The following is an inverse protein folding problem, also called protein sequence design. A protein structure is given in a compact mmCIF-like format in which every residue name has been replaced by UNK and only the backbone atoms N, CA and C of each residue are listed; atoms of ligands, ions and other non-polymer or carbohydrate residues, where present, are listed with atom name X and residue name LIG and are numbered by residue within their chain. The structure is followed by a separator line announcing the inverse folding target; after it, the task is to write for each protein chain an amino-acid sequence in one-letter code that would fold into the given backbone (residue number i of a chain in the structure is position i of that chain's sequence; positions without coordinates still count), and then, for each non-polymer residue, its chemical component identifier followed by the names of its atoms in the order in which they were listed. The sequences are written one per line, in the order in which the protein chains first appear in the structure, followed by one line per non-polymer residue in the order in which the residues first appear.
data_IF_085340037880
#
_entry.id   IF_085340037880
#
_cell.length_a   1.000
_cell.length_b   1.000
_cell.length_c   1.000
_cell.angle_alpha   90.00
_cell.angle_beta   90.00
_cell.angle_gamma   90.00
#
_symmetry.space_group_name_H-M   'P 1'
#
loop_
_entity.id
_entity.type
_entity.pdbx_description
1 polymer ?
#
# COMPACT_ATOMS: atom_id res chain seq x y z
N UNK A 1 -14.74 5.48 -18.62
CA UNK A 1 -14.99 4.94 -17.32
C UNK A 1 -15.61 6.13 -16.66
N UNK A 2 -16.54 5.64 -15.29
CA UNK A 2 -17.18 6.17 -14.53
C UNK A 2 -15.99 6.94 -13.63
N UNK A 3 -15.89 7.83 -13.10
CA UNK A 3 -15.33 8.80 -12.32
C UNK A 3 -15.45 7.85 -10.87
N UNK A 4 -14.25 7.70 -10.22
CA UNK A 4 -14.00 7.39 -8.46
C UNK A 4 -15.46 7.52 -7.98
N UNK A 5 -15.96 8.60 -7.68
CA UNK A 5 -16.61 9.08 -6.66
C UNK A 5 -17.99 8.12 -7.17
N UNK A 6 -18.46 8.55 -8.62
CA UNK A 6 -19.27 7.54 -8.67
C UNK A 6 -19.44 5.70 -8.66
N UNK A 7 -18.37 5.16 -9.06
CA UNK A 7 -17.97 4.33 -8.80
C UNK A 7 -18.27 3.89 -7.26
N UNK A 8 -17.51 4.35 -6.24
CA UNK A 8 -17.73 4.33 -4.97
C UNK A 8 -19.13 3.89 -4.27
N UNK A 9 -19.67 4.86 -4.65
CA UNK A 9 -21.06 5.48 -3.79
C UNK A 9 -22.60 4.01 -4.83
N UNK A 10 -21.92 3.74 -5.68
CA UNK A 10 -22.75 2.27 -5.50
C UNK A 10 -22.64 1.34 -4.30
N UNK A 11 -21.51 1.80 -3.95
CA UNK A 11 -21.72 0.72 -2.63
C UNK A 11 -21.83 0.99 -1.18
N UNK A 12 -22.10 0.18 -0.47
CA UNK A 12 -22.35 0.22 1.03
C UNK A 12 -20.86 0.01 1.34
N UNK A 13 -19.89 1.13 1.77
CA UNK A 13 -18.70 1.51 2.19
C UNK A 13 -18.84 2.44 2.54
N UNK A 14 -17.66 2.46 3.59
CA UNK A 14 -17.26 3.42 4.52
C UNK A 14 -16.19 4.67 3.32
N UNK A 15 -15.77 4.11 2.70
CA UNK A 15 -14.90 5.09 1.81
C UNK A 15 -15.68 6.04 0.62
N UNK A 16 -16.82 5.37 0.70
CA UNK A 16 -17.62 6.34 -0.24
C UNK A 16 -18.07 7.46 0.54
N UNK A 17 -18.55 8.40 -0.82
CA UNK A 17 -18.18 10.04 -0.67
C UNK A 17 -19.30 10.70 0.30
N UNK A 18 -20.32 10.28 1.07
CA UNK A 18 -21.35 10.22 2.15
C UNK A 18 -20.44 9.96 3.63
N UNK A 19 -19.49 9.35 3.57
CA UNK A 19 -18.71 8.83 4.88
C UNK A 19 -17.44 9.30 4.96
N UNK A 20 -15.91 8.59 5.26
CA UNK A 20 -14.93 8.89 4.80
C UNK A 20 -14.64 9.64 3.77
N UNK A 21 -14.96 9.81 2.32
CA UNK A 21 -14.79 10.50 1.28
C UNK A 21 -13.24 10.62 0.55
N UNK A 22 -12.93 9.08 0.48
CA UNK A 22 -11.74 8.17 0.28
C UNK A 22 -11.85 8.16 -1.26
N UNK A 23 -12.79 8.34 -1.49
CA UNK A 23 -12.78 8.15 -3.57
C UNK A 23 -11.97 9.19 -4.40
N UNK A 24 -11.63 10.40 -3.71
CA UNK A 24 -11.03 11.63 -4.26
C UNK A 24 -9.45 11.05 -3.93
N UNK A 25 -9.16 10.99 -2.93
CA UNK A 25 -7.97 9.91 -2.92
C UNK A 25 -7.29 9.15 -3.63
N UNK A 26 -8.15 8.30 -3.64
CA UNK A 26 -7.87 7.13 -4.59
C UNK A 26 -7.36 7.21 -6.18
N UNK A 27 -8.69 7.98 -6.49
CA UNK A 27 -8.45 8.59 -7.96
C UNK A 27 -7.07 9.55 -8.23
N UNK A 28 -6.45 10.58 -7.05
CA UNK A 28 -5.13 10.94 -6.73
C UNK A 28 -4.34 10.08 -7.17
N UNK A 29 -4.15 8.98 -6.01
CA UNK A 29 -3.06 7.79 -6.18
C UNK A 29 -3.12 6.76 -6.87
N UNK A 30 -3.99 6.36 -7.81
CA UNK A 30 -4.25 5.48 -8.52
C UNK A 30 -4.46 5.17 -10.20
N UNK A 31 -4.95 6.09 -10.02
CA UNK A 31 -5.36 7.20 -11.82
C UNK A 31 -4.77 6.60 -12.27
N UNK A 32 -3.23 6.52 -12.99
CA UNK A 32 -2.03 6.00 -13.34
C UNK A 32 -2.04 4.65 -13.22
N UNK A 33 -2.86 3.66 -12.69
CA UNK A 33 -3.32 2.09 -12.75
C UNK A 33 -4.57 1.66 -13.16
N UNK A 34 -5.30 2.53 -13.39
CA UNK A 34 -6.63 2.26 -13.95
C UNK A 34 -6.99 1.02 -14.49
N UNK A 35 -5.93 1.55 -16.05
CA UNK A 35 -6.34 0.56 -17.24
C UNK A 35 -5.10 -0.38 -17.45
N UNK A 36 -3.94 -0.57 -16.15
CA UNK A 36 -3.36 -1.37 -16.40
C UNK A 36 -3.60 -2.64 -15.96
N UNK A 37 -3.14 -3.98 -16.48
CA UNK A 37 -2.54 -5.29 -15.85
C UNK A 37 -2.30 -5.48 -14.31
N UNK A 38 -2.67 -4.74 -13.65
CA UNK A 38 -2.40 -5.18 -11.69
C UNK A 38 -2.69 -6.28 -11.10
N UNK A 39 -1.90 -6.30 -10.07
CA UNK A 39 -2.54 -7.07 -9.32
C UNK A 39 -2.86 -6.47 -8.12
N UNK A 40 -3.41 -6.79 -6.89
CA UNK A 40 -4.30 -5.85 -5.70
C UNK A 40 -4.45 -6.83 -5.00
N UNK A 41 -3.82 -6.28 -3.54
CA UNK A 41 -3.96 -6.95 -2.21
C UNK A 41 -4.46 -5.48 -1.25
N UNK A 42 -5.88 -6.66 -0.78
CA UNK A 42 -6.68 -5.29 0.67
C UNK A 42 -6.32 -6.50 1.62
N UNK A 43 -5.57 -5.87 2.58
CA UNK A 43 -5.57 -6.22 4.23
C UNK A 43 -7.01 -5.56 4.74
N UNK A 44 -8.20 -6.74 5.37
CA UNK A 44 -9.11 -5.98 5.39
C UNK A 44 -10.20 -6.40 4.52
N UNK A 45 -11.33 -7.30 4.39
CA UNK A 45 -12.32 -7.40 3.93
C UNK A 45 -13.81 -6.84 4.58
N UNK A 46 -13.85 -7.41 5.92
CA UNK A 46 -14.60 -6.65 6.67
C UNK A 46 -16.10 -6.95 5.62
N UNK A 47 -16.86 -6.04 4.98
CA UNK A 47 -18.37 -6.56 4.49
C UNK A 47 -18.22 -6.84 3.07
N UNK A 48 -16.58 -7.20 2.51
CA UNK A 48 -16.36 -7.49 1.32
C UNK A 48 -17.14 -6.34 0.15
N UNK A 49 -17.12 -5.02 0.63
CA UNK A 49 -17.75 -4.19 -0.14
C UNK A 49 -16.55 -3.60 -0.94
N UNK A 50 -15.55 -3.24 -0.44
CA UNK A 50 -14.30 -2.72 -1.11
C UNK A 50 -13.76 -3.39 -2.10
N UNK A 51 -14.01 -4.95 -1.90
CA UNK A 51 -12.73 -5.53 -3.00
C UNK A 51 -13.98 -5.74 -4.14
N UNK A 52 -15.09 -5.78 -4.06
CA UNK A 52 -16.11 -4.94 -5.43
C UNK A 52 -16.00 -3.86 -5.80
N UNK A 53 -15.55 -2.64 -4.98
CA UNK A 53 -14.88 -1.64 -5.58
C UNK A 53 -14.09 -1.79 -7.04
N UNK A 54 -13.18 -2.24 -5.80
CA UNK A 54 -12.01 -2.56 -6.71
C UNK A 54 -11.67 -3.41 -7.85
N UNK A 55 -12.53 -3.93 -8.09
CA UNK A 55 -12.97 -4.79 -9.55
C UNK A 55 -13.13 -3.19 -10.37
N UNK A 56 -14.33 -2.99 -9.83
CA UNK A 56 -15.14 -1.71 -10.95
C UNK A 56 -14.01 -0.83 -10.85
N UNK A 57 -13.36 -0.42 -10.46
CA UNK A 57 -12.30 0.71 -10.56
C UNK A 57 -10.84 -0.09 -11.55
N UNK A 58 -10.56 -1.14 -10.98
CA UNK A 58 -9.68 -1.93 -11.93
C UNK A 58 -10.24 -2.50 -12.89
N UNK A 59 -10.64 -2.86 -13.86
CA UNK A 59 -10.99 -3.16 -14.68
C UNK A 59 -10.30 -4.46 -15.50
N UNK A 60 -9.00 -3.99 -15.74
CA UNK A 60 -8.19 -5.05 -15.78
C UNK A 60 -7.12 -5.46 -14.68
N UNK A 61 -7.12 -5.82 -13.71
CA UNK A 61 -6.59 -6.59 -12.92
C UNK A 61 -6.71 -7.54 -12.72
N UNK A 62 -5.46 -8.54 -13.02
CA UNK A 62 -5.75 -9.63 -13.34
C UNK A 62 -5.92 -10.39 -11.92
N UNK A 63 -5.71 -9.65 -10.74
CA UNK A 63 -6.44 -10.51 -9.71
C UNK A 63 -6.85 -9.00 -8.74
N UNK A 64 -7.54 -9.37 -7.45
CA UNK A 64 -7.96 -8.62 -6.44
C UNK A 64 -8.01 -9.88 -5.35
N UNK A 65 -6.88 -9.83 -4.13
CA UNK A 65 -6.89 -10.40 -3.15
C UNK A 65 -7.44 -9.98 -1.87
N UNK A 66 -8.07 -10.15 -1.33
CA UNK A 66 -8.70 -9.57 0.12
C UNK A 66 -7.99 -10.54 1.12
N UNK A 67 -7.61 -9.88 2.36
CA UNK A 67 -7.00 -10.75 3.12
C UNK A 67 -7.92 -10.18 4.73
N UNK A 68 -8.33 -11.41 5.46
CA UNK A 68 -8.92 -11.01 6.75
C UNK A 68 -8.87 -11.83 7.76
N UNK A 69 -8.75 -11.66 9.18
CA UNK A 69 -8.69 -12.60 10.29
C UNK A 69 -9.85 -13.58 10.05
N UNK A 70 -11.27 -12.76 9.68
CA UNK A 70 -12.38 -13.47 9.95
C UNK A 70 -12.76 -14.14 8.90
N UNK A 71 -13.02 -15.59 9.03
CA UNK A 71 -13.40 -16.80 8.48
C UNK A 71 -14.60 -16.68 8.03
N UNK A 72 -15.56 -15.56 8.13
CA UNK A 72 -16.69 -15.40 7.38
C UNK A 72 -16.55 -14.66 6.58
N UNK A 73 -15.46 -14.08 5.95
CA UNK A 73 -15.12 -13.06 5.00
C UNK A 73 -14.78 -13.81 3.81
N UNK A 74 -14.63 -15.30 3.88
CA UNK A 74 -14.37 -16.37 2.70
C UNK A 74 -15.44 -16.31 1.75
N UNK A 75 -16.94 -15.85 2.35
CA UNK A 75 -18.34 -16.06 1.42
C UNK A 75 -18.20 -14.64 0.34
N UNK A 76 -17.30 -13.60 0.99
CA UNK A 76 -16.74 -12.56 -0.51
C UNK A 76 -16.45 -12.84 -2.02
N UNK A 77 -15.44 -13.98 -1.79
CA UNK A 77 -14.65 -14.38 -2.74
C UNK A 77 -15.49 -14.53 -4.19
N UNK A 78 -14.76 -14.51 -5.53
CA UNK A 78 -15.25 -14.38 -6.68
C UNK A 78 -14.45 -14.52 -7.52
N UNK A 79 -14.15 -15.76 -7.88
CA UNK A 79 -12.89 -16.44 -8.66
C UNK A 79 -13.18 -15.94 -10.48
N UNK A 80 -14.91 -16.09 -10.83
CA UNK A 80 -15.22 -15.53 -11.81
C UNK A 80 -14.68 -14.51 -12.37
N UNK A 81 -15.03 -12.99 -11.43
CA UNK A 81 -14.66 -11.67 -11.18
C UNK A 81 -12.95 -11.23 -10.56
N UNK A 82 -12.51 -12.74 -10.80
CA UNK A 82 -10.58 -12.79 -10.48
C UNK A 82 -10.69 -12.34 -8.78
N UNK A 83 -11.89 -12.55 -8.02
CA UNK A 83 -11.43 -11.70 -6.62
C UNK A 83 -11.27 -12.76 -5.66
N UNK A 84 -9.93 -12.76 -5.11
CA UNK A 84 -9.48 -14.10 -4.22
C UNK A 84 -9.87 -13.66 -2.25
N UNK A 85 -9.97 -14.36 -1.74
CA UNK A 85 -10.16 -14.28 -0.56
C UNK A 85 -9.18 -14.99 0.26
N UNK A 86 -7.89 -14.76 1.43
CA UNK A 86 -7.63 -15.60 2.29
C UNK A 86 -7.89 -15.23 3.44
N UNK A 87 -8.02 -16.22 4.11
CA UNK A 87 -7.90 -16.10 5.74
C UNK A 87 -6.92 -16.37 6.34
N UNK A 88 -6.47 -15.17 7.11
CA UNK A 88 -4.82 -15.36 8.18
C UNK A 88 -4.40 -13.93 8.77
N UNK A 89 -3.74 -13.86 9.65
CA UNK A 89 -2.52 -12.69 10.00
C UNK A 89 -2.27 -11.53 9.13
N UNK A 90 -2.32 -10.69 8.86
CA UNK A 90 -1.15 -10.09 7.68
C UNK A 90 0.40 -9.85 8.28
N UNK A 91 -0.07 -10.15 9.50
CA UNK A 91 1.14 -10.03 10.74
C UNK A 91 2.36 -10.75 10.97
N UNK A 92 1.58 -11.85 10.43
CA UNK A 92 2.24 -13.34 10.73
C UNK A 92 3.23 -13.75 9.13
N UNK A 93 4.89 -13.76 9.62
CA UNK A 93 5.44 -14.05 8.14
C UNK A 93 5.26 -15.29 7.37
N UNK A 94 4.53 -16.57 7.96
CA UNK A 94 4.72 -17.91 7.78
C UNK A 94 3.23 -17.35 6.41
N UNK A 95 1.84 -16.32 6.89
CA UNK A 95 0.62 -16.18 6.11
C UNK A 95 1.00 -15.67 4.96
N UNK A 96 2.17 -14.48 5.52
CA UNK A 96 2.81 -13.70 4.27
C UNK A 96 3.57 -14.21 3.24
N UNK A 97 4.40 -15.12 3.55
CA UNK A 97 4.73 -16.50 3.10
C UNK A 97 3.92 -17.15 2.03
N UNK A 98 3.29 -17.88 2.24
CA UNK A 98 2.01 -18.47 1.62
C UNK A 98 1.46 -17.38 0.60
N UNK A 99 1.00 -16.38 1.01
CA UNK A 99 0.38 -15.42 -0.32
C UNK A 99 1.65 -14.92 -1.13
N UNK A 100 2.66 -14.71 -0.65
CA UNK A 100 3.53 -14.41 -2.05
C UNK A 100 3.47 -15.75 -2.86
N UNK A 101 4.18 -16.46 -2.61
CA UNK A 101 4.39 -17.85 -2.94
C UNK A 101 3.29 -18.33 -4.17
N UNK A 102 1.96 -18.15 -3.14
CA UNK A 102 0.77 -18.38 -4.13
C UNK A 102 0.10 -17.44 -5.37
N UNK A 103 0.34 -16.20 -5.21
CA UNK A 103 0.19 -14.70 -5.43
C UNK A 103 1.16 -13.89 -6.05
N UNK A 104 2.75 -14.19 -5.85
CA UNK A 104 3.67 -13.34 -6.17
C UNK A 104 3.71 -11.80 -5.93
N UNK A 105 4.28 -11.11 -6.19
CA UNK A 105 4.15 -9.31 -5.36
C UNK A 105 2.86 -8.45 -6.50
N UNK A 106 2.35 -7.65 -5.26
CA UNK A 106 1.44 -6.95 -5.85
C UNK A 106 1.97 -5.63 -6.72
N UNK A 107 0.86 -4.93 -6.96
CA UNK A 107 0.93 -3.36 -7.68
C UNK A 107 0.58 -2.75 -6.55
N UNK A 108 -0.39 -2.66 -6.02
CA UNK A 108 -0.94 -2.16 -4.88
C UNK A 108 -1.21 -2.69 -3.96
N UNK A 109 -1.40 -2.32 -2.46
CA UNK A 109 -1.04 -2.72 -1.37
C UNK A 109 -2.16 -2.02 -0.88
N UNK A 110 -3.27 -2.10 0.01
CA UNK A 110 -3.93 -1.91 0.43
C UNK A 110 -3.77 -1.81 2.30
N UNK A 111 -3.40 -1.32 3.06
CA UNK A 111 -3.90 -1.20 4.60
C UNK A 111 -4.77 -0.92 5.38
N UNK A 112 -6.21 -1.78 5.20
CA UNK A 112 -6.96 -1.52 5.90
C UNK A 112 -7.71 -2.34 7.13
N UNK A 113 -6.91 -3.26 7.94
CA UNK A 113 -7.18 -4.20 8.51
C UNK A 113 -7.26 -3.42 10.33
N UNK A 114 -6.17 -3.99 11.04
CA UNK A 114 -6.62 -3.30 12.33
C UNK A 114 -6.34 -2.30 12.58
N UNK A 115 -5.91 -1.00 12.13
CA UNK A 115 -5.34 0.27 12.31
C UNK A 115 -4.98 -0.18 13.46
N UNK A 116 -3.99 -0.75 13.76
CA UNK A 116 -3.27 -0.83 15.29
C UNK A 116 -1.72 -0.46 14.90
N UNK A 117 -0.94 0.67 15.53
CA UNK A 117 -0.09 1.30 15.07
C UNK A 117 1.29 0.14 14.58
N UNK A 118 1.12 -1.24 15.78
CA UNK A 118 2.19 -2.16 15.45
C UNK A 118 1.74 -3.17 14.42
N UNK A 119 0.54 -3.39 14.06
CA UNK A 119 -0.04 -3.98 12.92
C UNK A 119 0.41 -3.38 11.79
N UNK A 120 0.31 -2.23 11.44
CA UNK A 120 0.15 -1.37 10.56
C UNK A 120 1.85 -1.29 10.37
N UNK A 121 2.92 -1.47 11.05
CA UNK A 121 4.29 -1.40 10.77
C UNK A 121 4.56 -2.87 10.39
N UNK A 122 4.04 -3.58 10.99
CA UNK A 122 4.25 -5.44 10.90
C UNK A 122 4.17 -5.59 9.43
N UNK A 123 2.97 -5.58 8.83
CA UNK A 123 2.06 -5.23 7.36
C UNK A 123 3.10 -4.62 6.77
N UNK A 124 3.55 -3.53 6.70
CA UNK A 124 4.38 -2.77 5.27
C UNK A 124 5.39 -3.65 5.53
N UNK A 125 6.64 -4.18 6.91
CA UNK A 125 8.15 -4.10 6.52
C UNK A 125 7.68 -5.71 6.20
N UNK A 126 6.94 -5.87 6.24
CA UNK A 126 6.45 -7.76 5.43
C UNK A 126 6.34 -7.84 3.81
N UNK A 127 5.47 -6.74 3.58
CA UNK A 127 4.57 -6.62 2.39
C UNK A 127 5.50 -5.78 1.41
N UNK A 128 6.00 -4.82 1.48
CA UNK A 128 6.67 -3.87 1.02
C UNK A 128 7.99 -4.62 0.92
N UNK A 129 8.58 -4.90 1.07
CA UNK A 129 10.16 -5.77 0.13
C UNK A 129 9.55 -6.23 -0.80
N UNK A 130 8.29 -7.38 -0.73
CA UNK A 130 7.76 -8.53 -1.86
C UNK A 130 6.95 -7.69 -3.06
N UNK A 131 6.29 -6.29 -2.70
CA UNK A 131 5.60 -6.06 -3.80
C UNK A 131 6.36 -5.57 -5.03
N UNK A 132 6.21 -5.70 -6.19
CA UNK A 132 6.51 -5.09 -7.74
C UNK A 132 6.48 -3.78 -7.75
N UNK A 133 8.09 -3.52 -8.99
CA UNK A 133 8.36 -2.68 -9.02
C UNK A 133 7.09 -1.23 -9.50
N UNK A 134 7.87 -0.24 -9.20
CA UNK A 134 6.73 0.88 -9.73
C UNK A 134 5.45 0.99 -8.56
N UNK A 135 5.70 -0.12 -7.46
CA UNK A 135 3.67 -0.34 -6.90
C UNK A 135 3.80 0.39 -5.70
N UNK A 136 2.91 1.07 -4.98
CA UNK A 136 1.73 1.63 -4.52
C UNK A 136 1.26 0.86 -3.07
N UNK A 137 1.77 1.52 -1.72
CA UNK A 137 1.06 0.62 -0.44
C UNK A 137 0.09 1.94 0.58
N UNK A 138 -0.91 1.51 0.53
CA UNK A 138 -1.35 2.60 0.52
C UNK A 138 -2.00 1.63 2.25
N UNK A 139 -2.04 2.83 3.25
CA UNK A 139 -2.37 2.78 4.74
C UNK A 139 -3.88 3.68 5.09
N UNK A 140 -4.84 2.96 4.93
CA UNK A 140 -5.74 3.88 5.66
C UNK A 140 -5.91 4.26 7.11
N UNK A 141 -6.87 5.27 7.82
CA UNK A 141 -7.40 5.53 8.81
C UNK A 141 -6.53 5.58 9.83
N UNK A 142 -5.17 6.39 9.30
CA UNK A 142 -4.03 6.54 10.08
C UNK A 142 -4.41 8.27 11.31
N UNK A 143 -5.82 8.37 11.43
CA UNK A 143 -6.29 9.14 12.70
C UNK A 143 -6.42 8.50 13.75
N UNK A 144 -6.26 6.72 13.92
CA UNK A 144 -6.49 6.19 14.96
C UNK A 144 -5.06 5.85 15.83
N UNK A 145 -4.17 7.05 15.67
CA UNK A 145 -3.32 6.86 15.83
C UNK A 145 -3.44 7.83 17.39
N UNK A 146 -4.31 8.81 17.54
CA UNK A 146 -5.00 9.49 18.47
C UNK A 146 -5.77 8.74 19.43
N UNK A 147 -6.32 7.09 18.90
CA UNK A 147 -7.10 6.49 20.07
C UNK A 147 -6.43 5.50 20.51
N UNK A 148 -6.77 5.57 22.31
CA UNK A 148 -5.82 4.92 22.91
C UNK A 148 -6.29 2.98 22.38
N UNK A 149 -7.40 2.75 21.88
CA UNK A 149 -7.70 1.57 21.44
C UNK A 149 -6.56 0.72 20.49
N UNK A 150 -6.31 1.76 19.90
CA UNK A 150 -5.30 1.41 18.64
C UNK A 150 -3.86 1.79 18.93
N UNK A 151 -3.62 2.17 20.28
CA UNK A 151 -2.01 2.55 20.13
C UNK A 151 -1.20 1.02 21.21
N UNK A 152 -0.46 0.46 20.14
CA UNK A 152 0.56 -0.06 21.05
C UNK A 152 1.74 0.51 21.46
N UNK A 153 1.92 0.52 22.75
CA UNK A 153 2.87 0.73 23.47
C UNK A 153 4.48 1.03 23.20
N UNK A 154 4.97 -0.65 22.88
CA UNK A 154 5.82 -1.50 22.10
C UNK A 154 6.22 -0.54 20.95
N UNK A 155 5.64 -0.08 20.04
CA UNK A 155 5.41 0.08 18.81
C UNK A 155 5.53 1.65 18.56
N UNK A 156 5.91 2.82 18.31
CA UNK A 156 6.13 3.91 17.69
C UNK A 156 4.10 4.16 16.99
N UNK A 157 4.35 5.85 16.46
CA UNK A 157 3.15 5.87 16.08
C UNK A 157 3.39 5.52 14.41
N UNK A 158 2.71 5.28 14.13
CA UNK A 158 2.76 4.80 12.43
C UNK A 158 3.27 5.78 11.36
N UNK A 159 2.66 7.18 11.60
CA UNK A 159 3.34 8.26 11.27
C UNK A 159 4.52 8.60 10.98
N UNK A 160 4.88 8.66 12.24
CA UNK A 160 6.16 9.09 12.83
C UNK A 160 7.39 7.67 12.28
N UNK A 161 6.72 6.78 12.29
CA UNK A 161 7.61 5.46 11.59
C UNK A 161 7.70 5.62 10.25
N UNK A 162 6.87 6.19 9.72
CA UNK A 162 6.94 6.35 8.29
C UNK A 162 7.70 7.61 7.75
N UNK A 163 7.87 8.45 8.77
CA UNK A 163 8.35 9.50 8.43
C UNK A 163 10.18 9.48 8.27
N UNK A 164 10.24 8.49 9.22
CA UNK A 164 11.67 7.95 9.28
C UNK A 164 12.75 7.79 8.15
N UNK A 165 11.66 7.82 7.07
CA UNK A 165 11.89 6.92 5.38
C UNK A 165 12.31 8.46 4.96
N UNK A 166 12.08 9.26 5.41
CA UNK A 166 12.17 10.86 4.45
C UNK A 166 13.47 11.47 4.45
N UNK A 167 14.95 11.18 5.27
CA UNK A 167 15.79 11.58 4.82
C UNK A 167 16.80 10.30 3.76
N UNK A 168 15.45 9.25 3.48
CA UNK A 168 15.95 8.29 2.23
C UNK A 168 15.60 9.02 1.02
N UNK A 169 14.66 9.76 1.46
CA UNK A 169 14.66 10.21 0.00
C UNK A 169 15.73 11.38 -0.78
N UNK A 170 16.09 11.90 0.30
CA UNK A 170 17.25 12.76 -0.05
C UNK A 170 18.96 12.76 -0.03
N UNK A 171 19.19 11.51 0.57
CA UNK A 171 20.44 10.75 0.91
C UNK A 171 21.26 10.85 -0.35
N UNK A 172 20.96 10.65 -1.60
CA UNK A 172 21.79 10.84 -2.65
C UNK A 172 22.44 12.42 -2.78
N UNK A 173 22.17 13.05 -2.33
CA UNK A 173 22.51 14.65 -2.60
C UNK A 173 23.82 14.56 -1.47
N UNK A 174 23.92 14.13 -1.22
CA UNK A 174 25.09 14.09 0.77
C UNK A 174 26.38 13.41 0.04
N UNK A 175 26.28 12.25 -0.80
CA UNK A 175 26.91 10.94 -0.65
C UNK A 175 27.73 11.11 -2.16
N UNK A 176 27.12 12.03 -2.98
CA UNK A 176 27.81 12.43 -3.77
C UNK A 176 28.92 13.28 -4.15
N UNK A 177 30.18 13.41 -3.40
CA UNK A 177 31.06 14.16 -4.08
C UNK A 177 31.18 14.76 -5.55
N UNK A 178 31.34 13.38 -6.09
CA UNK A 178 31.64 13.72 -7.56
C UNK A 178 30.31 14.30 -9.07
N UNK A 179 29.39 13.98 -8.22
CA UNK A 179 28.04 14.34 -9.54
C UNK A 179 27.55 15.71 -9.38
N UNK A 180 27.90 16.98 -9.08
CA UNK A 180 27.38 17.93 -9.53
C UNK A 180 28.16 19.00 -10.31
N UNK A 181 28.29 18.42 -11.22
CA UNK A 181 28.96 19.34 -12.12
C UNK A 181 27.81 19.76 -12.95
N UNK A 182 26.21 19.64 -12.83
CA UNK A 182 25.77 20.47 -13.57
C UNK A 182 24.32 20.24 -12.44
N UNK A 183 23.51 21.11 -12.24
CA UNK A 183 22.00 21.35 -11.80
C UNK A 183 21.31 20.25 -11.70
N UNK A 184 21.09 19.25 -12.12
CA UNK A 184 20.88 18.06 -13.09
C UNK A 184 20.92 16.82 -12.53
N UNK A 185 20.78 16.43 -11.17
CA UNK A 185 21.12 14.86 -10.56
C UNK A 185 19.88 13.86 -10.56
N UNK A 186 19.74 13.34 -11.96
CA UNK A 186 18.69 12.38 -11.55
C UNK A 186 19.24 11.43 -10.65
N UNK A 187 18.68 11.15 -9.76
CA UNK A 187 18.84 10.27 -8.41
C UNK A 187 18.43 8.86 -8.78
N UNK A 188 17.76 8.33 -9.69
CA UNK A 188 18.41 6.89 -10.69
C UNK A 188 19.18 6.33 -10.89
N UNK A 189 20.22 7.58 -11.37
CA UNK A 189 21.29 6.89 -11.92
C UNK A 189 22.43 7.24 -11.18
N UNK A 190 22.20 7.49 -10.04
CA UNK A 190 23.49 7.68 -8.79
C UNK A 190 24.08 6.03 -8.40
N UNK A 191 25.18 5.80 -8.50
CA UNK A 191 25.77 4.67 -8.11
C UNK A 191 25.80 4.88 -6.60
N UNK A 192 25.33 4.11 -5.69
CA UNK A 192 25.05 4.13 -4.06
C UNK A 192 24.62 2.75 -3.54
N UNK A 193 25.44 2.50 -2.61
CA UNK A 193 24.81 1.17 -1.96
C UNK A 193 24.07 1.73 -0.68
N UNK A 194 22.89 1.20 -1.02
CA UNK A 194 21.73 1.34 -0.31
C UNK A 194 21.63 0.47 1.54
N UNK A 195 21.64 0.88 2.34
CA UNK A 195 21.62 0.27 3.85
C UNK A 195 20.85 -0.97 3.89
N UNK A 196 19.59 -0.86 2.94
CA UNK A 196 18.54 -1.99 2.99
C UNK A 196 17.43 -1.59 2.08
N UNK A 197 16.78 -2.47 1.72
CA UNK A 197 15.60 -2.56 0.60
C UNK A 197 14.81 -1.33 0.88
N UNK A 198 14.03 -0.72 2.35
CA UNK A 198 13.81 0.46 1.59
C UNK A 198 14.29 1.80 1.00
N UNK A 199 15.54 1.71 1.78
CA UNK A 199 16.41 3.17 1.00
C UNK A 199 16.75 2.87 -0.37
N UNK A 200 16.96 1.48 -0.74
CA UNK A 200 16.91 1.34 -1.79
C UNK A 200 15.11 1.33 -2.81
N UNK A 201 14.27 1.61 -2.52
CA UNK A 201 12.87 1.46 -3.12
C UNK A 201 11.74 2.27 -2.91
N UNK A 202 12.32 3.13 -1.23
CA UNK A 202 11.14 4.36 -1.70
C UNK A 202 11.37 5.22 -2.23
N UNK A 203 10.44 5.18 -3.01
CA UNK A 203 10.46 6.52 -3.78
C UNK A 203 10.15 7.81 -3.57
N UNK A 204 8.73 7.83 -3.24
CA UNK A 204 7.92 8.96 -2.05
C UNK A 204 6.94 8.51 -1.81
N UNK A 205 6.82 9.47 -0.51
CA UNK A 205 5.88 9.08 0.44
C UNK A 205 4.40 10.51 0.79
N UNK A 206 3.54 10.40 0.71
CA UNK A 206 2.43 10.84 0.80
C UNK A 206 1.83 10.97 1.64
N UNK A 207 1.25 12.21 2.55
CA UNK A 207 0.47 12.64 3.59
C UNK A 207 -0.39 12.56 3.17
N UNK A 208 -1.76 12.10 3.27
CA UNK A 208 -3.33 12.70 3.31
C UNK A 208 -4.31 12.46 4.30
N UNK A 209 -5.21 13.55 4.07
CA UNK A 209 -6.14 13.07 5.29
C UNK A 209 -6.95 12.03 5.86
N UNK A 210 -5.88 11.48 7.08
CA UNK A 210 -6.40 9.77 7.07
C UNK A 210 -5.64 9.28 6.66
N UNK A 211 -4.28 9.12 5.80
CA UNK A 211 -3.91 8.04 5.13
C UNK A 211 -2.42 8.54 4.46
N UNK A 212 -1.65 7.54 4.56
CA UNK A 212 -0.40 7.43 3.91
C UNK A 212 -0.26 7.07 3.01
N UNK A 213 0.70 7.10 1.73
CA UNK A 213 0.51 6.18 0.98
C UNK A 213 2.45 6.22 0.37
N UNK A 214 2.70 5.64 -0.25
CA UNK A 214 4.29 5.06 0.14
C UNK A 214 4.37 4.34 -1.49
N UNK A 215 4.78 5.02 -2.51
CA UNK A 215 5.45 4.09 -3.88
C UNK A 215 6.54 3.90 -3.90
N UNK A 216 7.02 2.87 -4.16
CA UNK A 216 7.88 1.46 -4.56
C UNK A 216 8.60 1.95 -5.88
N UNK A 217 10.22 2.46 -5.80
CA UNK A 217 10.63 2.31 -7.14
C UNK A 217 12.35 1.34 -7.23
N UNK A 218 12.36 0.62 -7.57
CA UNK A 218 13.81 -0.22 -7.10
C UNK A 218 14.97 1.01 -7.72
N UNK A 219 15.73 1.25 -6.91
CA UNK A 219 16.80 1.95 -8.26
C UNK A 219 18.10 1.02 -7.84
N UNK A 220 18.22 0.25 -8.99
CA UNK A 220 18.81 -1.24 -9.00
C UNK A 220 20.44 -0.85 -8.96
N UNK A 221 21.08 0.03 -8.59
CA UNK A 221 22.44 1.02 -8.98
C UNK A 221 22.40 0.73 -7.48
N UNK A 222 21.66 0.58 -6.48
CA UNK A 222 22.16 1.12 -4.83
C UNK A 222 21.75 -0.73 -4.47
N UNK A 223 21.37 -1.60 -5.16
CA UNK A 223 21.44 -3.01 -4.30
C UNK A 223 22.42 -3.27 -4.94
#
# INVERSE_FOLDING_TARGET
MDNFVTIFDRYNSDKNSSFHNYCRQYDNLTRDYRDKYISLLELGVFTGESVKIWRDVFPNATKIVGVDINPDCKRYENPDKSIFIEIGDATNPVFIKYLNDKYGGFDIILDDASHTNKDVILSFEQLFPLMNDNGLYIVEDTITYKTPAYIDTTYPNHLVYFAKYAPYLNQWRYDSTEGIKDNCIDPFKIQKKAANIFEASIDLITYGCSFVAINKKIRQHWL
#
